data_IF_848067402387
#
_entry.id   IF_848067402387
#
_cell.length_a   1.000
_cell.length_b   1.000
_cell.length_c   1.000
_cell.angle_alpha   90.00
_cell.angle_beta   90.00
_cell.angle_gamma   90.00
#
_symmetry.space_group_name_H-M   'P 1'
#
loop_
_entity.id
_entity.type
_entity.pdbx_description
1 polymer ?
#
# COMPACT_ATOMS: atom_id res chain seq x y z
N UNK A 1 -5.25 7.62 17.59
CA UNK A 1 -6.57 7.61 17.15
C UNK A 1 -7.40 6.31 17.46
N UNK A 2 -8.56 6.60 18.35
CA UNK A 2 -9.40 5.25 18.89
C UNK A 2 -9.96 4.30 17.38
N UNK A 3 -9.99 3.34 17.87
CA UNK A 3 -10.98 2.03 16.84
C UNK A 3 -12.37 3.19 16.15
N UNK A 4 -12.93 3.86 17.31
CA UNK A 4 -14.40 4.65 16.75
C UNK A 4 -14.41 5.58 15.73
N UNK A 5 -13.12 6.27 16.73
CA UNK A 5 -12.33 7.56 15.40
C UNK A 5 -12.21 7.03 13.64
N UNK A 6 -11.06 6.22 13.61
CA UNK A 6 -11.32 5.77 12.46
C UNK A 6 -12.46 4.94 11.90
N UNK A 7 -13.08 4.10 12.19
CA UNK A 7 -14.40 3.72 11.63
C UNK A 7 -15.55 4.64 11.29
N UNK A 8 -16.08 5.68 12.01
CA UNK A 8 -16.66 6.58 11.69
C UNK A 8 -16.48 7.47 10.37
N UNK A 9 -14.77 7.80 10.40
CA UNK A 9 -14.39 8.11 9.60
C UNK A 9 -14.19 7.49 8.10
N UNK A 10 -13.91 6.28 8.07
CA UNK A 10 -13.77 5.32 6.94
C UNK A 10 -15.77 4.90 6.27
N UNK A 11 -16.42 4.60 7.57
CA UNK A 11 -17.54 4.69 7.16
C UNK A 11 -18.68 5.35 6.75
N UNK A 12 -18.05 7.27 6.81
CA UNK A 12 -18.45 8.26 6.32
C UNK A 12 -18.15 8.67 4.52
N UNK A 13 -17.32 7.54 4.24
CA UNK A 13 -16.58 7.83 2.54
C UNK A 13 -17.22 6.29 1.85
N UNK A 14 -18.20 6.61 0.73
CA UNK A 14 -18.79 5.86 -0.47
C UNK A 14 -18.11 4.27 -0.77
N UNK A 15 -16.83 4.64 -0.24
CA UNK A 15 -15.85 3.23 -1.12
C UNK A 15 -14.18 3.75 -0.84
N UNK A 16 -14.16 3.57 0.66
CA UNK A 16 -12.56 4.02 0.99
C UNK A 16 -11.54 2.99 0.93
N UNK A 17 -10.79 3.96 0.27
CA UNK A 17 -8.92 3.63 0.05
C UNK A 17 -8.51 3.05 1.35
N UNK A 18 -8.05 1.65 1.64
CA UNK A 18 -7.61 1.28 2.65
C UNK A 18 -6.36 0.80 2.37
N UNK A 19 -4.81 1.05 2.38
CA UNK A 19 -3.53 0.54 2.11
C UNK A 19 -3.37 -0.48 3.57
N UNK A 20 -2.48 -1.63 2.85
CA UNK A 20 -2.59 -2.73 3.83
C UNK A 20 -1.30 -2.86 3.38
N UNK A 21 0.09 -3.12 4.06
CA UNK A 21 1.59 -3.08 4.04
C UNK A 21 2.41 -3.20 4.90
N UNK A 22 3.47 -3.76 4.72
CA UNK A 22 4.63 -3.93 5.45
C UNK A 22 5.62 -4.42 5.14
N UNK A 23 6.28 -4.97 6.03
CA UNK A 23 7.74 -5.46 5.52
C UNK A 23 7.69 -6.82 5.16
N UNK A 24 9.00 -7.64 4.41
CA UNK A 24 8.63 -8.26 3.45
C UNK A 24 9.46 -9.78 4.47
N UNK A 25 10.01 -9.29 5.72
CA UNK A 25 10.29 -10.40 6.78
C UNK A 25 9.61 -10.66 8.01
N UNK A 26 8.39 -10.47 7.91
CA UNK A 26 6.82 -10.87 8.86
C UNK A 26 7.61 -11.42 9.55
N UNK A 27 7.64 -11.12 11.41
CA UNK A 27 7.40 -12.56 12.11
C UNK A 27 6.53 -13.58 12.08
N UNK A 28 7.18 -14.78 11.98
CA UNK A 28 6.05 -15.88 12.08
C UNK A 28 4.84 -15.98 13.37
N UNK A 29 5.64 -15.29 14.35
CA UNK A 29 4.74 -15.14 16.17
C UNK A 29 3.53 -13.64 15.29
N UNK A 30 3.78 -13.40 14.53
CA UNK A 30 2.95 -11.55 14.31
C UNK A 30 2.00 -11.98 12.96
N UNK A 31 2.56 -12.98 12.86
CA UNK A 31 1.56 -13.64 10.97
C UNK A 31 -0.01 -13.70 11.49
N UNK A 32 -0.48 -14.52 12.63
CA UNK A 32 -2.00 -14.84 12.73
C UNK A 32 -2.51 -13.50 12.90
N UNK A 33 -1.92 -12.49 13.91
CA UNK A 33 -2.57 -11.01 13.97
C UNK A 33 -2.91 -10.31 12.91
N UNK A 34 -2.16 -10.39 11.48
CA UNK A 34 -1.97 -9.31 10.61
C UNK A 34 -3.23 -10.16 9.68
N UNK A 35 -3.18 -11.29 9.49
CA UNK A 35 -4.37 -11.91 9.33
C UNK A 35 -5.92 -11.64 9.86
N UNK A 36 -5.62 -11.78 11.21
CA UNK A 36 -6.64 -11.17 11.89
C UNK A 36 -7.36 -9.76 11.73
N UNK A 37 -6.19 -8.79 11.81
CA UNK A 37 -6.59 -7.42 10.91
C UNK A 37 -7.49 -7.39 10.11
N UNK A 38 -6.82 -8.37 8.87
CA UNK A 38 -6.95 -8.41 6.99
C UNK A 38 -8.97 -8.66 7.44
N UNK A 39 -9.07 -9.83 8.33
CA UNK A 39 -10.33 -10.24 8.36
C UNK A 39 -11.15 -8.30 9.11
N UNK A 40 -10.94 -8.35 10.42
CA UNK A 40 -11.44 -7.14 11.15
C UNK A 40 -11.60 -6.20 9.87
N UNK A 41 -10.74 -5.62 9.21
CA UNK A 41 -10.98 -4.49 8.69
C UNK A 41 -11.72 -4.96 7.29
N UNK A 42 -12.04 -5.72 6.54
CA UNK A 42 -12.98 -6.35 5.66
C UNK A 42 -14.20 -6.79 6.53
N UNK A 43 -14.33 -7.34 7.63
CA UNK A 43 -15.93 -7.38 8.05
C UNK A 43 -16.05 -5.45 8.19
N UNK A 44 -15.46 -4.32 9.17
CA UNK A 44 -15.55 -3.40 9.44
C UNK A 44 -15.99 -2.39 8.26
N UNK A 45 -15.32 -3.01 7.58
CA UNK A 45 -15.52 -1.87 6.47
C UNK A 45 -16.59 -2.65 4.76
N UNK A 46 -17.54 -2.90 4.98
CA UNK A 46 -18.12 -3.77 3.79
C UNK A 46 -17.89 -3.14 2.77
N UNK A 47 -17.69 -1.61 2.38
CA UNK A 47 -17.41 -0.62 0.85
C UNK A 47 -15.91 -0.57 0.92
N UNK A 48 -14.97 -0.60 1.80
CA UNK A 48 -13.73 -0.19 1.25
C UNK A 48 -13.09 -1.34 0.43
N UNK A 49 -12.31 -0.64 -0.23
CA UNK A 49 -11.16 -1.40 -1.19
C UNK A 49 -9.83 -1.24 -0.83
N UNK A 50 -9.17 -2.84 -0.28
CA UNK A 50 -8.02 -2.56 -0.10
C UNK A 50 -6.56 -2.74 -0.55
N UNK A 51 -5.83 -1.93 -0.57
CA UNK A 51 -4.62 -1.40 -1.70
C UNK A 51 -3.31 -2.05 -1.21
N UNK A 52 -2.93 -3.06 -1.97
CA UNK A 52 -1.33 -3.59 -1.54
C UNK A 52 -0.42 -3.43 -2.65
N UNK A 53 0.97 -3.89 -2.02
CA UNK A 53 2.16 -3.73 -3.12
C UNK A 53 2.21 -5.33 -3.64
N UNK A 54 1.45 -6.29 -3.48
CA UNK A 54 1.71 -7.55 -3.77
C UNK A 54 2.94 -8.39 -2.93
N UNK A 55 3.60 -7.57 -2.21
CA UNK A 55 4.65 -7.92 -1.70
C UNK A 55 5.19 -9.33 -0.50
N UNK A 56 6.21 -10.31 -0.24
CA UNK A 56 5.81 -11.31 0.46
C UNK A 56 5.40 -10.29 2.10
N UNK A 57 5.48 -11.69 2.77
CA UNK A 57 5.58 -11.18 4.66
C UNK A 57 3.93 -10.45 4.74
N UNK A 58 4.36 -9.08 5.00
CA UNK A 58 2.74 -8.48 5.42
C UNK A 58 1.95 -8.47 4.58
N UNK A 59 1.96 -7.42 3.14
CA UNK A 59 1.18 -7.71 2.45
C UNK A 59 0.34 -8.90 2.06
N UNK A 60 0.82 -10.01 1.97
CA UNK A 60 0.61 -11.50 2.16
C UNK A 60 -0.41 -11.72 3.28
N UNK A 61 0.02 -11.49 4.64
CA UNK A 61 -0.72 -11.97 5.72
C UNK A 61 -2.10 -10.90 5.64
N UNK A 62 -1.83 -9.49 4.97
CA UNK A 62 -3.57 -8.81 5.11
C UNK A 62 -4.08 -9.29 4.55
N UNK A 63 -3.53 -9.63 3.18
CA UNK A 63 -4.12 -9.91 1.61
C UNK A 63 -5.34 -11.46 2.20
N UNK A 64 -4.45 -12.17 2.69
CA UNK A 64 -5.34 -13.60 2.94
C UNK A 64 -6.33 -12.99 4.09
N UNK A 65 -6.14 -11.94 5.02
CA UNK A 65 -6.97 -11.91 6.07
C UNK A 65 -8.54 -11.39 5.42
N UNK A 66 -8.04 -10.53 4.30
CA UNK A 66 -9.28 -9.89 3.28
C UNK A 66 -9.69 -10.94 2.40
N UNK A 67 -9.29 -11.52 2.08
CA UNK A 67 -9.95 -13.05 0.93
C UNK A 67 -10.69 -13.34 1.88
N UNK A 68 -10.42 -14.03 3.31
CA UNK A 68 -11.44 -15.06 3.81
C UNK A 68 -12.81 -14.23 3.82
N UNK A 69 -13.04 -12.91 3.69
CA UNK A 69 -14.19 -12.30 3.73
C UNK A 69 -14.65 -12.03 2.40
N UNK A 70 -13.48 -11.13 1.67
CA UNK A 70 -14.41 -10.74 0.28
C UNK A 70 -12.85 -10.92 -0.37
N UNK A 71 -13.26 -11.82 -1.60
CA UNK A 71 -11.26 -11.21 -2.16
C UNK A 71 -11.46 -10.12 -3.51
N UNK A 72 -12.76 -9.31 -4.01
CA UNK A 72 -13.04 -8.74 -4.91
C UNK A 72 -12.44 -7.23 -4.49
N UNK A 73 -12.57 -7.16 -2.68
CA UNK A 73 -12.17 -5.82 -2.28
C UNK A 73 -10.46 -5.38 -2.34
N UNK A 74 -9.72 -6.67 -2.86
CA UNK A 74 -8.40 -6.28 -3.16
C UNK A 74 -8.02 -5.84 -4.61
N UNK A 75 -7.19 -4.72 -3.99
CA UNK A 75 -6.32 -4.16 -5.10
C UNK A 75 -5.26 -4.17 -5.52
N UNK A 76 -4.23 -4.65 -6.25
CA UNK A 76 -2.65 -4.59 -6.29
C UNK A 76 -2.47 -3.56 -7.21
N UNK A 77 -1.34 -2.92 -6.66
CA UNK A 77 -0.54 -2.07 -7.68
C UNK A 77 0.94 -2.77 -8.15
N UNK A 78 1.24 -3.27 -8.99
CA UNK A 78 2.53 -4.03 -9.16
C UNK A 78 3.53 -3.22 -10.24
N UNK A 79 4.67 -3.85 -9.77
CA UNK A 79 5.82 -2.84 -10.38
C UNK A 79 6.20 -3.24 -11.66
N UNK A 80 5.62 -4.17 -12.18
CA UNK A 80 5.16 -4.94 -13.72
C UNK A 80 4.15 -6.03 -13.97
N UNK A 81 3.69 -5.61 -15.04
CA UNK A 81 2.41 -6.75 -15.28
C UNK A 81 2.77 -8.12 -14.76
N UNK A 82 4.12 -8.87 -14.97
CA UNK A 82 4.24 -10.22 -14.37
C UNK A 82 4.25 -10.44 -13.11
N UNK A 83 4.53 -9.43 -12.07
CA UNK A 83 4.82 -9.39 -10.80
C UNK A 83 3.88 -10.33 -9.58
N UNK A 84 4.47 -11.03 -9.34
CA UNK A 84 3.74 -12.51 -8.81
C UNK A 84 2.57 -12.33 -8.71
N UNK A 85 1.94 -12.37 -10.08
CA UNK A 85 0.56 -12.72 -10.18
C UNK A 85 0.18 -14.21 -9.59
N UNK A 86 0.47 -14.51 -9.52
CA UNK A 86 0.38 -16.04 -8.70
C UNK A 86 -0.30 -16.24 -7.48
N UNK A 87 0.45 -14.62 -6.73
CA UNK A 87 -0.47 -14.07 -5.62
C UNK A 87 -1.55 -13.36 -5.47
N UNK A 88 -2.17 -13.20 -6.63
CA UNK A 88 -3.51 -12.27 -6.64
C UNK A 88 -4.23 -13.08 -6.31
N UNK A 89 -5.28 -12.81 -5.37
CA UNK A 89 -6.56 -13.42 -5.13
C UNK A 89 -7.83 -13.50 -6.27
N UNK A 90 -7.93 -14.73 -6.68
CA UNK A 90 -8.88 -14.82 -7.58
C UNK A 90 -10.44 -13.88 -7.16
N UNK A 91 -10.36 -12.70 -8.23
CA UNK A 91 -11.39 -11.91 -8.44
C UNK A 91 -10.93 -10.60 -8.04
N UNK A 92 -9.86 -10.67 -7.19
CA UNK A 92 -9.02 -8.95 -7.52
C UNK A 92 -8.73 -8.01 -8.41
N UNK A 93 -8.60 -6.66 -8.03
CA UNK A 93 -8.27 -6.22 -9.65
C UNK A 93 -6.64 -5.91 -9.31
N UNK A 94 -6.19 -5.53 -10.27
CA UNK A 94 -4.77 -5.15 -9.96
C UNK A 94 -4.38 -4.31 -11.64
N UNK A 95 -3.45 -3.50 -11.47
CA UNK A 95 -2.91 -2.67 -12.32
C UNK A 95 -1.18 -2.57 -12.09
N UNK A 96 -0.45 -2.46 -13.69
CA UNK A 96 0.84 -2.54 -13.03
C UNK A 96 1.45 -1.01 -13.61
N UNK A 97 2.64 -0.20 -12.54
CA UNK A 97 3.19 0.70 -13.16
C UNK A 97 4.03 0.73 -14.59
N UNK A 98 3.88 -0.38 -15.56
CA UNK A 98 4.52 -0.29 -16.63
C UNK A 98 2.94 0.06 -17.84
N UNK A 99 1.87 -0.45 -17.23
CA UNK A 99 0.49 0.11 -17.88
C UNK A 99 0.21 1.31 -17.75
N UNK A 100 1.05 2.13 -16.79
CA UNK A 100 0.62 3.56 -16.71
C UNK A 100 1.29 4.67 -17.85
N UNK A 101 0.17 5.75 -17.90
CA UNK A 101 0.69 6.66 -18.76
C UNK A 101 1.87 7.63 -18.13
N UNK A 102 2.15 7.87 -19.39
CA UNK A 102 4.09 8.75 -18.86
C UNK A 102 3.72 10.65 -18.07
N UNK A 103 2.54 10.87 -17.67
CA UNK A 103 1.62 11.77 -16.71
C UNK A 103 1.76 11.19 -15.24
N UNK A 104 1.24 10.01 -15.32
CA UNK A 104 1.14 9.36 -14.10
C UNK A 104 2.74 9.01 -13.65
N UNK A 105 3.33 8.36 -14.35
CA UNK A 105 4.76 8.04 -14.21
C UNK A 105 5.22 9.52 -13.64
N UNK A 106 5.09 10.71 -14.17
CA UNK A 106 6.06 11.56 -13.99
C UNK A 106 5.34 12.36 -12.53
N UNK A 107 4.04 12.24 -12.60
CA UNK A 107 3.60 12.71 -11.28
C UNK A 107 4.01 12.26 -9.72
N UNK A 108 4.22 10.49 -10.14
CA UNK A 108 4.53 9.65 -9.02
C UNK A 108 6.03 9.26 -9.04
N UNK A 109 6.94 10.42 -9.35
CA UNK A 109 8.53 11.26 -9.95
C UNK A 109 8.08 11.87 -8.86
N UNK A 110 8.18 12.59 -9.68
CA UNK A 110 7.48 13.96 -8.78
C UNK A 110 7.25 14.15 -7.08
N UNK A 111 6.02 13.60 -6.65
CA UNK A 111 5.60 12.90 -5.56
C UNK A 111 6.96 12.38 -4.19
N UNK A 112 7.29 10.86 -5.36
CA UNK A 112 8.55 10.32 -4.94
C UNK A 112 9.69 11.27 -4.30
N UNK A 113 10.40 12.30 -4.75
CA UNK A 113 11.05 12.75 -4.68
C UNK A 113 10.83 14.18 -3.45
N UNK A 114 9.46 14.51 -3.85
CA UNK A 114 9.19 15.85 -2.73
C UNK A 114 9.17 14.71 -1.24
N UNK A 115 8.60 13.71 -1.19
CA UNK A 115 8.05 12.93 0.59
C UNK A 115 9.75 11.84 0.74
N UNK A 116 10.62 12.21 -0.60
CA UNK A 116 11.66 11.67 -0.26
C UNK A 116 13.28 12.07 -1.26
N UNK A 117 13.43 13.22 -1.13
CA UNK A 117 14.66 13.54 -1.84
C UNK A 117 15.99 12.82 -2.23
N UNK A 118 16.17 11.87 -1.30
CA UNK A 118 17.35 10.80 -1.58
C UNK A 118 17.13 10.18 -2.09
N UNK A 119 15.57 9.68 -3.06
CA UNK A 119 15.76 8.91 -4.00
C UNK A 119 15.74 10.28 -5.29
N UNK A 120 16.02 11.49 -5.89
CA UNK A 120 16.17 12.58 -6.89
C UNK A 120 17.04 11.71 -7.86
N UNK A 121 18.44 11.79 -7.43
CA UNK A 121 19.22 11.42 -8.51
C UNK A 121 18.64 9.89 -8.82
N UNK A 122 18.14 8.81 -8.08
CA UNK A 122 17.56 7.81 -9.10
C UNK A 122 16.62 7.95 -9.71
N UNK A 123 15.79 8.97 -9.26
CA UNK A 123 14.36 9.31 -10.58
C UNK A 123 14.81 9.51 -11.56
N UNK A 124 15.90 10.63 -11.25
CA UNK A 124 16.03 11.72 -12.60
C UNK A 124 16.93 10.95 -13.41
N UNK A 125 17.89 9.60 -13.21
CA UNK A 125 18.44 8.93 -14.26
C UNK A 125 17.34 7.57 -14.47
N UNK A 126 16.52 7.24 -14.17
CA UNK A 126 15.93 6.18 -14.25
C UNK A 126 15.53 5.37 -15.91
N UNK A 127 15.23 6.58 -16.63
CA UNK A 127 14.96 6.48 -18.06
C UNK A 127 16.78 5.84 -18.47
N UNK A 128 17.92 6.80 -18.17
CA UNK A 128 19.14 6.50 -18.71
C UNK A 128 19.90 5.12 -18.15
N UNK A 129 19.77 5.03 -16.69
CA UNK A 129 20.42 3.62 -16.14
C UNK A 129 19.16 2.29 -16.11
N UNK A 130 19.98 1.27 -16.76
CA UNK A 130 18.78 0.25 -16.69
C UNK A 130 18.83 -0.35 -14.60
N UNK A 131 19.77 -0.24 -14.52
CA UNK A 131 20.15 -0.82 -12.80
C UNK A 131 19.09 0.07 -11.91
N UNK A 132 18.92 1.68 -12.07
CA UNK A 132 18.04 2.66 -11.30
C UNK A 132 16.78 2.30 -12.16
N UNK A 133 15.96 2.02 -13.01
CA UNK A 133 15.01 1.59 -13.49
C UNK A 133 14.21 0.96 -12.29
N UNK A 134 14.43 -0.29 -12.43
CA UNK A 134 14.26 -1.46 -11.53
C UNK A 134 13.65 -1.10 -9.95
N UNK A 135 14.84 -0.25 -9.46
CA UNK A 135 14.60 0.18 -8.24
C UNK A 135 13.38 1.36 -7.90
N UNK A 136 13.17 2.34 -9.09
CA UNK A 136 12.68 3.42 -9.05
C UNK A 136 11.26 3.17 -9.48
N UNK A 137 11.21 1.36 -9.85
CA UNK A 137 9.61 1.53 -10.42
C UNK A 137 8.86 1.27 -9.24
N UNK A 138 9.61 0.32 -8.56
CA UNK A 138 8.98 -0.27 -6.82
C UNK A 138 8.86 0.95 -6.07
N UNK A 139 9.61 2.10 -5.96
CA UNK A 139 8.70 3.53 -5.66
C UNK A 139 8.01 4.46 -5.92
N UNK A 140 8.02 4.09 -7.30
CA UNK A 140 6.72 4.84 -8.50
C UNK A 140 5.50 4.01 -8.23
N UNK A 141 5.38 2.69 -7.75
CA UNK A 141 4.53 2.25 -7.43
C UNK A 141 4.49 2.34 -6.08
N UNK A 142 5.11 2.42 -5.18
CA UNK A 142 4.78 2.84 -3.55
C UNK A 142 4.21 4.31 -3.38
N UNK A 143 4.45 5.56 -4.47
CA UNK A 143 4.11 6.37 -4.50
C UNK A 143 2.20 6.41 -5.17
N UNK A 144 2.11 5.64 -6.28
CA UNK A 144 0.93 5.36 -6.98
C UNK A 144 -0.11 4.93 -5.95
N UNK A 145 0.06 3.71 -5.32
CA UNK A 145 -0.77 3.36 -4.22
C UNK A 145 -0.92 4.31 -3.28
N UNK A 146 -0.49 5.34 -2.98
CA UNK A 146 -0.98 6.51 -2.05
C UNK A 146 -1.66 7.20 -3.03
N UNK A 147 -1.16 8.02 -4.19
CA UNK A 147 -1.85 9.02 -5.39
C UNK A 147 -3.09 8.64 -6.13
N UNK A 148 -3.01 7.48 -6.21
CA UNK A 148 -3.96 7.11 -7.35
C UNK A 148 -3.96 7.28 -8.50
N UNK A 149 -4.11 7.00 -9.43
CA UNK A 149 -4.45 7.26 -10.91
C UNK A 149 -5.73 6.84 -11.55
N UNK A 150 -6.22 8.47 -12.08
CA UNK A 150 -7.19 8.53 -12.71
C UNK A 150 -7.58 7.31 -13.89
N UNK A 151 -6.71 7.68 -15.21
CA UNK A 151 -6.90 6.52 -15.79
C UNK A 151 -6.30 5.45 -16.02
N UNK A 152 -6.51 4.64 -14.18
CA UNK A 152 -6.24 3.06 -14.19
C UNK A 152 -7.55 2.99 -12.92
N UNK A 153 -8.80 4.01 -13.20
CA UNK A 153 -9.54 4.00 -11.97
C UNK A 153 -9.34 4.13 -10.37
N UNK A 154 -7.67 4.30 -10.08
CA UNK A 154 -7.21 3.94 -8.93
C UNK A 154 -7.92 4.95 -7.89
N UNK A 155 -8.65 5.53 -6.97
CA UNK A 155 -8.58 6.25 -6.53
C UNK A 155 -7.40 6.62 -4.87
N UNK A 156 -7.30 8.02 -4.86
CA UNK A 156 -6.36 8.29 -4.23
C UNK A 156 -6.64 7.33 -2.36
N UNK A 157 -5.74 6.90 -2.07
CA UNK A 157 -5.73 6.72 -0.32
C UNK A 157 -6.73 7.26 0.53
N UNK A 158 -7.38 6.77 1.05
CA UNK A 158 -7.76 7.76 2.36
C UNK A 158 -7.28 7.50 3.54
N UNK A 159 -6.15 5.93 3.90
CA UNK A 159 -5.58 5.48 5.18
C UNK A 159 -4.91 4.84 4.67
N UNK A 160 -3.73 4.54 5.62
CA UNK A 160 -2.76 3.46 5.59
C UNK A 160 -2.30 2.53 6.90
N UNK A 161 -2.41 1.18 6.65
CA UNK A 161 -2.03 0.54 7.83
C UNK A 161 -1.23 -0.61 7.65
N UNK A 162 -0.08 -0.27 8.45
CA UNK A 162 1.21 -0.57 8.47
C UNK A 162 1.71 -1.74 9.40
N UNK A 163 1.97 -2.58 9.03
CA UNK A 163 3.71 -3.48 9.89
C UNK A 163 4.68 -3.08 9.52
N UNK A 164 5.68 -2.01 10.36
CA UNK A 164 7.17 -1.82 10.49
C UNK A 164 7.85 -2.15 11.23
N UNK A 165 9.20 -2.57 10.72
CA UNK A 165 10.32 -2.44 12.13
C UNK A 165 10.08 -1.46 12.57
N UNK A 166 9.98 -1.52 13.97
CA UNK A 166 9.33 -0.55 15.05
C UNK A 166 11.28 0.33 15.15
N UNK A 167 12.38 -0.28 15.40
CA UNK A 167 13.52 0.27 15.51
C UNK A 167 13.84 1.45 14.14
N UNK A 168 13.63 1.39 13.19
CA UNK A 168 13.47 2.18 11.86
C UNK A 168 12.26 1.75 10.54
N UNK A 169 10.76 2.79 11.14
CA UNK A 169 9.76 2.36 10.36
C UNK A 169 9.92 2.82 9.42
N UNK A 170 10.55 4.51 8.91
CA UNK A 170 10.86 5.07 8.42
C UNK A 170 11.51 4.14 6.79
N UNK A 171 12.69 3.10 7.24
CA UNK A 171 12.87 2.77 6.06
C UNK A 171 12.30 2.01 5.29
N UNK A 172 13.16 1.50 3.93
CA UNK A 172 13.18 0.79 2.96
C UNK A 172 11.39 1.09 2.05
N UNK A 173 10.84 0.76 1.31
CA UNK A 173 10.01 0.86 0.65
C UNK A 173 8.61 1.05 1.51
N UNK A 174 7.96 0.44 2.47
CA UNK A 174 7.27 0.98 3.89
C UNK A 174 7.47 1.95 4.28
N UNK A 175 8.80 2.52 4.66
CA UNK A 175 8.76 4.05 5.11
C UNK A 175 8.72 4.92 3.99
N UNK A 176 8.78 4.82 2.63
CA UNK A 176 8.60 5.40 1.52
C UNK A 176 7.40 5.43 1.23
N UNK A 177 6.19 4.60 1.30
CA UNK A 177 4.64 4.81 1.24
C UNK A 177 4.50 5.73 2.39
N UNK A 178 4.85 5.26 3.85
CA UNK A 178 4.51 5.90 4.78
C UNK A 178 4.84 7.69 4.56
N UNK A 179 6.33 8.21 3.96
CA UNK A 179 6.51 9.50 3.70
C UNK A 179 5.79 10.10 2.60
N UNK A 180 5.31 9.58 1.58
CA UNK A 180 4.19 9.99 0.78
C UNK A 180 3.08 9.72 1.24
N UNK A 181 2.45 9.34 2.02
CA UNK A 181 1.30 9.07 3.05
C UNK A 181 0.86 10.46 3.54
N UNK A 182 2.20 10.77 4.58
CA UNK A 182 2.21 12.07 4.84
C UNK A 182 2.33 13.54 4.37
N UNK A 183 3.14 13.28 3.37
CA UNK A 183 2.81 14.42 1.70
C UNK A 183 1.57 14.31 1.46
N UNK A 184 0.66 13.59 1.43
CA UNK A 184 -0.95 13.87 1.04
C UNK A 184 -1.49 13.81 1.89
N UNK A 185 -0.99 14.18 2.76
CA UNK A 185 -2.09 14.04 4.65
C UNK A 185 -3.01 12.69 4.66
N UNK A 186 -2.56 11.60 4.08
CA UNK A 186 -3.25 10.14 4.34
C UNK A 186 -2.95 9.77 5.62
N UNK A 187 -3.47 9.85 6.44
CA UNK A 187 -3.39 9.32 8.00
C UNK A 187 -3.09 7.85 8.23
N UNK A 188 -1.89 7.50 8.84
CA UNK A 188 -1.38 6.34 8.76
C UNK A 188 -1.19 6.13 10.37
N UNK A 189 -1.08 4.38 10.14
CA UNK A 189 -1.74 3.71 11.49
C UNK A 189 -0.36 2.25 11.63
N UNK A 190 0.23 2.34 12.58
CA UNK A 190 1.27 1.24 12.81
C UNK A 190 0.66 -0.09 13.73
N UNK A 191 1.42 -0.80 14.04
CA UNK A 191 0.98 -2.12 14.24
C UNK A 191 0.71 -1.39 15.83
N UNK A 192 1.11 -0.86 16.49
CA UNK A 192 1.11 -0.29 17.67
C UNK A 192 -0.28 0.20 17.95
N UNK A 193 -1.01 0.81 16.72
CA UNK A 193 -1.84 1.70 16.96
C UNK A 193 -3.39 0.88 16.93
N UNK A 194 -3.20 -0.12 15.58
CA UNK A 194 -3.99 -1.21 15.06
C UNK A 194 -4.45 -2.32 15.96
N UNK A 195 -3.44 -2.74 16.38
CA UNK A 195 -3.16 -4.00 17.85
C UNK A 195 -4.41 -3.71 19.06
N UNK A 196 -4.20 -2.78 19.13
CA UNK A 196 -4.81 -2.04 19.94
C UNK A 196 -6.54 -1.72 19.83
N UNK A 197 -7.16 -2.18 18.38
CA UNK A 197 -8.09 -2.37 17.65
C UNK A 197 -8.80 -3.26 17.82
N UNK A 198 -8.11 -4.38 18.20
CA UNK A 198 -8.04 -5.85 17.66
C UNK A 198 -8.70 -6.68 19.40
N UNK A 199 -8.01 -5.83 20.63
CA UNK A 199 -8.53 -6.10 21.74
C UNK A 199 -10.04 -5.96 22.77
#
# INVERSE_FOLDING_TARGET
>A
MQSSEFTQSMNGKKRPVILVEGVRSLPEADRAIVVACGVWLARTFPHAVFRTGNADGTDTAFAEGIVQVDPTRLQYVLPYAGHKKKNIAQGASFCAMTEMSEAVAEQAVQTAISASPGCAAMMNNRKRIPSLSAKARYLMRDTVKVIGSLDHGLAPADAGLFFVNAADPMKGGTGHTMRVCREMKVPVFDQVIWRAWLG
#
